data_IF_976185712567
#
_entry.id   IF_976185712567
#
_cell.length_a   1.000
_cell.length_b   1.000
_cell.length_c   1.000
_cell.angle_alpha   90.00
_cell.angle_beta   90.00
_cell.angle_gamma   90.00
#
_symmetry.space_group_name_H-M   'P 1'
#
loop_
_entity.id
_entity.type
_entity.pdbx_description
1 polymer ?
#
# COMPACT_ATOMS: atom_id res chain seq x y z
N UNK A 1 13.45 5.08 2.84
CA UNK A 1 14.27 4.79 1.65
C UNK A 1 14.25 5.46 0.25
N UNK A 2 15.05 5.96 -0.32
CA UNK A 2 14.61 6.72 -1.46
C UNK A 2 14.23 6.48 -2.69
N UNK A 3 13.70 6.51 -4.19
CA UNK A 3 12.67 6.04 -4.82
C UNK A 3 14.03 4.83 -5.70
N UNK A 4 13.79 3.77 -6.54
CA UNK A 4 14.79 3.03 -7.06
C UNK A 4 15.19 3.80 -7.95
N UNK A 5 16.83 3.86 -8.26
CA UNK A 5 17.31 4.06 -9.45
C UNK A 5 17.55 3.04 -10.60
N UNK A 6 17.26 3.44 -11.55
CA UNK A 6 17.93 2.48 -13.02
C UNK A 6 18.14 3.52 -13.59
N UNK A 7 19.19 2.34 -14.47
CA UNK A 7 19.86 3.05 -15.58
C UNK A 7 19.28 2.13 -16.80
N UNK A 8 19.20 3.01 -18.00
CA UNK A 8 18.81 2.85 -19.00
C UNK A 8 19.96 1.65 -20.17
N UNK A 9 21.29 1.21 -19.22
CA UNK A 9 21.82 0.18 -19.91
C UNK A 9 21.21 -1.16 -18.75
N UNK A 10 20.97 -0.68 -17.84
CA UNK A 10 20.00 -1.99 -17.12
C UNK A 10 18.52 -2.49 -17.57
N UNK A 11 17.85 -0.98 -18.45
CA UNK A 11 16.96 -1.41 -19.47
C UNK A 11 17.46 -2.60 -20.62
N UNK A 12 18.17 -1.97 -21.02
CA UNK A 12 18.64 -2.91 -22.21
C UNK A 12 19.01 -4.09 -21.96
N UNK A 13 19.80 -4.29 -21.22
CA UNK A 13 20.21 -5.77 -20.84
C UNK A 13 19.49 -6.61 -20.10
N UNK A 14 18.08 -6.03 -19.77
CA UNK A 14 16.62 -6.35 -19.24
C UNK A 14 16.14 -6.98 -20.53
N UNK A 15 16.06 -6.71 -21.98
CA UNK A 15 15.47 -6.71 -22.86
C UNK A 15 14.15 -5.46 -22.93
N UNK A 16 14.12 -4.88 -22.39
CA UNK A 16 12.75 -4.14 -22.24
C UNK A 16 12.45 -3.01 -23.58
N UNK A 17 13.15 -3.30 -24.02
CA UNK A 17 13.34 -2.35 -25.38
C UNK A 17 12.44 -3.36 -26.35
N UNK A 18 12.43 -4.63 -27.08
CA UNK A 18 11.93 -5.87 -27.68
C UNK A 18 10.13 -5.65 -27.13
N UNK A 19 9.75 -5.18 -28.54
CA UNK A 19 8.35 -5.48 -28.82
C UNK A 19 7.78 -6.36 -29.44
N UNK A 20 6.72 -6.70 -29.42
CA UNK A 20 5.88 -7.63 -30.35
C UNK A 20 6.28 -7.60 -32.21
N UNK A 21 6.06 -8.67 -32.74
CA UNK A 21 5.95 -8.83 -34.63
C UNK A 21 4.94 -7.51 -34.67
N UNK A 22 5.64 -6.98 -36.19
CA UNK A 22 4.97 -5.39 -36.87
C UNK A 22 3.69 -6.32 -37.05
N UNK A 23 3.28 -7.55 -36.70
CA UNK A 23 1.89 -7.87 -37.44
C UNK A 23 0.37 -7.94 -35.95
N UNK A 24 1.29 -7.66 -35.23
CA UNK A 24 0.61 -7.96 -33.63
C UNK A 24 0.10 -6.06 -32.89
N UNK A 25 0.93 -5.64 -33.54
CA UNK A 25 1.07 -4.21 -33.03
C UNK A 25 -0.31 -3.08 -33.23
N UNK A 26 -0.30 -2.61 -32.37
CA UNK A 26 -1.19 -0.96 -32.13
C UNK A 26 -0.96 0.22 -32.34
N UNK A 27 -1.66 0.60 -33.62
CA UNK A 27 -0.93 1.83 -33.89
C UNK A 27 -1.35 3.27 -32.94
N UNK A 28 -1.58 2.80 -31.95
CA UNK A 28 -1.63 4.14 -30.42
C UNK A 28 -0.17 4.08 -30.09
N UNK A 29 0.35 2.98 -30.01
CA UNK A 29 1.70 2.74 -29.56
C UNK A 29 2.59 3.22 -30.29
N UNK A 30 2.22 3.98 -31.76
CA UNK A 30 3.30 4.76 -32.44
C UNK A 30 4.20 5.49 -31.50
N UNK A 31 3.78 6.50 -31.01
CA UNK A 31 4.50 7.46 -30.16
C UNK A 31 5.71 6.80 -29.29
N UNK A 32 6.08 5.74 -28.97
CA UNK A 32 6.39 4.84 -27.61
C UNK A 32 7.76 3.75 -28.55
N UNK A 33 7.32 3.68 -30.20
CA UNK A 33 8.38 2.81 -30.90
C UNK A 33 9.43 4.07 -31.52
N UNK A 34 10.11 3.41 -31.69
CA UNK A 34 11.98 3.67 -31.90
C UNK A 34 11.80 3.57 -33.61
N UNK A 35 11.58 2.36 -33.87
CA UNK A 35 11.82 1.72 -34.99
C UNK A 35 11.35 0.13 -35.41
N UNK A 36 11.88 -0.65 -36.50
CA UNK A 36 11.22 -1.96 -36.01
C UNK A 36 12.97 -2.83 -36.94
N UNK A 37 13.28 -3.97 -36.00
CA UNK A 37 14.43 -4.73 -36.58
C UNK A 37 13.87 -6.14 -36.73
N UNK A 38 14.41 -6.97 -38.06
CA UNK A 38 13.92 -8.25 -38.13
C UNK A 38 12.23 -8.00 -38.04
N UNK A 39 11.31 -7.51 -38.24
CA UNK A 39 9.87 -7.69 -38.09
C UNK A 39 9.56 -7.11 -36.51
N UNK A 40 10.45 -7.00 -36.13
CA UNK A 40 10.09 -6.96 -34.22
C UNK A 40 10.34 -5.10 -34.16
N UNK A 41 9.15 -4.56 -33.63
CA UNK A 41 9.54 -3.48 -32.96
C UNK A 41 10.06 -3.16 -31.92
N UNK A 42 10.68 -1.82 -31.83
CA UNK A 42 11.86 -1.53 -30.89
C UNK A 42 11.02 -0.71 -29.86
N UNK A 43 11.02 -0.63 -28.58
CA UNK A 43 10.42 0.43 -28.15
C UNK A 43 11.63 1.51 -27.92
N UNK A 44 11.10 2.98 -27.95
CA UNK A 44 12.25 3.79 -27.34
C UNK A 44 12.48 3.89 -25.87
N UNK A 45 13.10 3.60 -25.13
CA UNK A 45 13.50 3.65 -23.53
C UNK A 45 13.69 4.99 -22.87
N UNK A 46 13.83 6.17 -24.14
CA UNK A 46 14.45 7.56 -23.45
C UNK A 46 12.31 7.79 -23.30
N UNK A 47 11.60 7.19 -23.69
CA UNK A 47 9.96 7.44 -23.56
C UNK A 47 9.70 6.78 -22.00
N UNK A 48 10.16 5.31 -22.47
CA UNK A 48 9.91 4.48 -21.36
C UNK A 48 10.70 4.71 -19.73
N UNK A 49 12.07 4.82 -19.39
CA UNK A 49 12.15 5.68 -18.52
C UNK A 49 11.69 6.80 -18.03
N UNK A 50 11.07 8.10 -18.30
CA UNK A 50 10.18 9.29 -17.45
C UNK A 50 9.25 8.11 -17.37
N UNK A 51 8.26 7.48 -17.99
CA UNK A 51 7.10 7.32 -17.52
C UNK A 51 7.05 5.93 -16.44
N UNK A 52 7.99 5.48 -16.34
CA UNK A 52 8.32 4.48 -15.38
C UNK A 52 8.31 5.04 -13.87
N UNK A 53 9.50 5.84 -14.10
CA UNK A 53 10.08 6.79 -13.13
C UNK A 53 8.48 7.35 -12.59
N UNK A 54 7.54 8.12 -13.43
CA UNK A 54 6.58 8.51 -13.04
C UNK A 54 5.56 7.49 -12.23
N UNK A 55 5.53 6.41 -12.34
CA UNK A 55 4.77 5.14 -12.28
C UNK A 55 4.99 4.61 -10.61
N UNK A 56 6.32 4.81 -10.97
CA UNK A 56 7.22 4.52 -9.55
C UNK A 56 6.56 5.27 -8.34
N UNK A 57 6.88 6.89 -8.58
CA UNK A 57 6.61 8.05 -7.91
C UNK A 57 4.81 7.80 -7.34
N UNK A 58 4.26 7.41 -8.41
CA UNK A 58 2.45 7.32 -8.04
C UNK A 58 2.67 6.24 -7.13
N UNK A 59 3.13 5.10 -7.48
CA UNK A 59 3.06 4.17 -6.31
C UNK A 59 3.69 4.15 -5.23
N UNK A 60 4.74 4.95 -5.10
CA UNK A 60 5.40 4.97 -3.19
C UNK A 60 4.51 5.98 -2.83
N UNK A 61 3.73 7.28 -3.36
CA UNK A 61 3.30 8.29 -2.96
C UNK A 61 1.62 7.56 -2.54
N UNK A 62 1.18 6.60 -3.33
CA UNK A 62 -0.03 5.60 -2.70
C UNK A 62 0.21 4.69 -1.10
N UNK A 63 1.28 3.92 -1.38
CA UNK A 63 1.93 2.85 -0.29
C UNK A 63 2.23 3.89 1.12
N UNK A 64 2.73 5.67 0.90
CA UNK A 64 2.81 5.80 1.98
C UNK A 64 1.71 6.17 2.68
N UNK A 65 0.46 6.56 1.77
CA UNK A 65 -0.58 7.03 2.15
C UNK A 65 -1.62 5.59 3.14
N UNK A 66 -0.74 4.48 2.74
CA UNK A 66 -1.38 3.18 3.25
C UNK A 66 -1.95 2.37 2.13
N UNK A 67 -2.76 2.99 0.98
CA UNK A 67 -3.01 1.91 -0.32
C UNK A 67 -2.10 0.54 -0.52
N UNK A 68 -3.35 -0.16 -0.47
CA UNK A 68 -3.19 -1.69 -0.66
C UNK A 68 -2.95 -1.91 -2.59
N UNK A 69 -1.55 -2.69 -2.80
CA UNK A 69 -1.72 -2.83 -4.14
C UNK A 69 -2.36 -4.31 -4.57
N UNK A 70 -2.25 -4.58 -5.57
CA UNK A 70 -3.10 -4.83 -6.46
C UNK A 70 -2.04 -5.48 -7.55
N UNK A 71 -0.96 -6.80 -7.53
CA UNK A 71 -0.89 -7.56 -9.00
C UNK A 71 -1.33 -8.16 -9.67
N UNK A 72 -1.24 -8.01 -11.21
CA UNK A 72 -1.80 -8.91 -12.24
C UNK A 72 -1.31 -9.17 -13.18
N UNK A 73 -1.25 -10.69 -13.19
CA UNK A 73 -0.12 -11.14 -14.43
C UNK A 73 -0.90 -12.61 -14.47
N UNK A 74 -1.18 -13.03 -15.70
CA UNK A 74 -1.59 -14.31 -15.62
C UNK A 74 -0.48 -14.88 -16.64
N UNK A 75 -0.04 -14.26 -17.17
CA UNK A 75 1.36 -14.98 -18.48
C UNK A 75 2.11 -15.63 -17.79
N UNK A 76 2.05 -17.22 -18.37
CA UNK A 76 3.14 -17.96 -17.82
C UNK A 76 5.06 -17.70 -17.66
N UNK A 77 5.15 -16.69 -17.91
CA UNK A 77 6.30 -15.95 -17.71
C UNK A 77 6.31 -15.35 -16.74
N UNK A 78 5.38 -14.60 -16.55
CA UNK A 78 5.00 -12.99 -14.90
C UNK A 78 4.21 -14.13 -13.68
N UNK A 79 3.61 -15.26 -13.79
CA UNK A 79 3.15 -15.90 -12.98
C UNK A 79 3.73 -16.12 -11.54
N UNK A 80 4.79 -16.32 -11.55
CA UNK A 80 5.79 -16.68 -10.02
C UNK A 80 6.39 -14.95 -10.13
N UNK A 81 6.94 -14.68 -10.45
CA UNK A 81 7.76 -13.16 -10.53
C UNK A 81 6.86 -12.30 -9.66
N UNK A 82 5.39 -12.07 -10.11
CA UNK A 82 4.51 -11.60 -9.62
C UNK A 82 4.30 -11.82 -8.30
N UNK A 83 3.81 -13.05 -8.30
CA UNK A 83 3.77 -13.87 -6.82
C UNK A 83 4.92 -13.94 -5.55
N UNK A 84 6.27 -13.67 -6.10
CA UNK A 84 7.37 -13.35 -5.31
C UNK A 84 7.09 -11.96 -5.22
N UNK A 85 7.11 -10.78 -6.01
CA UNK A 85 7.13 -9.05 -5.83
C UNK A 85 5.86 -8.77 -4.80
N UNK A 86 4.55 -9.42 -4.59
CA UNK A 86 3.99 -9.71 -3.93
C UNK A 86 4.15 -9.93 -2.43
N UNK A 87 4.36 -11.27 -2.28
CA UNK A 87 4.67 -11.73 -0.81
C UNK A 87 6.07 -11.08 -0.26
N UNK A 88 7.01 -10.56 -1.00
CA UNK A 88 8.49 -9.42 -0.65
C UNK A 88 7.57 -8.29 -0.19
N UNK A 89 6.21 -7.88 -0.33
CA UNK A 89 6.13 -6.53 -0.02
C UNK A 89 4.69 -6.66 0.59
N UNK A 90 4.25 -7.67 0.94
CA UNK A 90 3.01 -8.03 2.24
C UNK A 90 1.89 -7.72 0.87
N UNK A 91 1.48 -7.50 -0.32
CA UNK A 91 0.78 -7.16 -1.03
C UNK A 91 -0.16 -8.32 -1.65
N UNK A 92 -1.31 -7.93 -2.58
CA UNK A 92 -2.10 -8.79 -3.27
C UNK A 92 -1.45 -9.33 -4.48
N UNK A 93 -2.25 -10.35 -5.30
CA UNK A 93 -1.63 -11.09 -6.64
C UNK A 93 -2.82 -11.92 -6.79
N UNK A 94 -2.89 -11.52 -8.36
CA UNK A 94 -3.76 -12.52 -9.36
C UNK A 94 -2.61 -13.01 -10.41
N UNK A 95 -2.30 -14.24 -10.63
CA UNK A 95 -1.53 -14.67 -11.05
C UNK A 95 -1.94 -16.03 -12.25
N UNK A 96 -3.38 -16.62 -11.69
CA UNK A 96 -4.05 -17.85 -12.42
C UNK A 96 -5.07 -17.03 -13.46
N UNK A 97 -5.99 -16.85 -13.19
CA UNK A 97 -6.69 -16.25 -13.86
C UNK A 97 -7.56 -15.12 -13.46
N UNK A 98 -8.38 -14.03 -13.98
CA UNK A 98 -9.19 -13.03 -13.72
C UNK A 98 -10.23 -13.60 -14.02
N UNK A 99 -11.17 -13.97 -13.30
CA UNK A 99 -12.32 -13.70 -12.97
C UNK A 99 -13.47 -12.48 -13.27
N UNK A 100 -14.35 -12.99 -14.22
CA UNK A 100 -15.19 -11.23 -14.40
C UNK A 100 -15.41 -11.02 -12.95
N UNK A 101 -15.76 -9.77 -12.52
CA UNK A 101 -16.44 -9.18 -11.59
C UNK A 101 -15.51 -9.09 -10.81
N UNK A 102 -14.60 -9.57 -10.61
CA UNK A 102 -13.58 -9.78 -9.23
C UNK A 102 -13.19 -8.70 -8.10
N UNK A 103 -13.15 -7.28 -8.97
CA UNK A 103 -13.46 -5.95 -8.20
C UNK A 103 -14.69 -6.00 -8.28
N UNK A 104 -15.56 -5.68 -9.99
CA UNK A 104 -16.57 -5.01 -9.51
C UNK A 104 -18.02 -5.60 -8.50
N UNK A 105 -17.72 -7.03 -8.74
CA UNK A 105 -18.72 -7.32 -7.77
C UNK A 105 -17.67 -8.45 -6.35
N UNK A 106 -17.25 -7.58 -5.28
CA UNK A 106 -16.35 -8.12 -4.65
C UNK A 106 -17.46 -8.45 -3.34
N UNK A 107 -18.17 -8.50 -3.26
CA UNK A 107 -19.58 -9.01 -2.18
C UNK A 107 -19.64 -10.43 -2.65
N UNK A 108 -20.07 -11.13 -3.98
CA UNK A 108 -19.65 -12.65 -4.26
C UNK A 108 -18.18 -12.44 -3.81
N UNK A 109 -17.12 -12.24 -4.46
CA UNK A 109 -15.78 -12.79 -4.19
C UNK A 109 -15.43 -12.98 -2.78
N UNK A 110 -15.57 -11.84 -2.06
CA UNK A 110 -15.27 -12.48 -0.83
C UNK A 110 -16.35 -13.53 -0.16
N UNK A 111 -17.61 -13.15 -0.29
CA UNK A 111 -18.43 -14.88 0.11
C UNK A 111 -17.24 -16.09 -0.63
N UNK A 112 -17.10 -16.15 -1.62
CA UNK A 112 -15.86 -17.26 -1.83
C UNK A 112 -15.11 -17.47 -1.18
N UNK A 113 -14.13 -16.42 -1.04
CA UNK A 113 -13.13 -16.44 0.06
C UNK A 113 -13.46 -16.79 1.00
N UNK A 114 -14.80 -16.55 1.90
CA UNK A 114 -15.17 -17.02 3.09
C UNK A 114 -15.22 -18.62 3.07
N UNK A 115 -16.32 -19.23 2.00
CA UNK A 115 -16.09 -20.34 1.56
C UNK A 115 -14.70 -21.04 1.40
N UNK A 116 -14.21 -20.97 1.38
CA UNK A 116 -12.84 -21.55 1.36
C UNK A 116 -12.25 -21.73 2.22
N UNK A 117 -11.83 -20.38 2.90
CA UNK A 117 -11.32 -20.50 4.60
C UNK A 117 -12.16 -21.82 5.37
N UNK A 118 -13.64 -21.69 5.04
CA UNK A 118 -14.27 -22.59 6.43
C UNK A 118 -14.34 -24.15 5.51
N UNK A 119 -13.90 -24.32 4.20
CA UNK A 119 -13.52 -25.41 3.70
C UNK A 119 -12.34 -25.96 4.08
N UNK A 120 -11.33 -25.03 4.02
CA UNK A 120 -10.16 -25.35 5.16
C UNK A 120 -10.13 -25.96 6.32
N UNK A 121 -10.73 -25.04 6.92
CA UNK A 121 -11.00 -25.18 8.34
C UNK A 121 -11.66 -26.46 8.60
N UNK A 122 -12.80 -26.99 7.60
CA UNK A 122 -13.79 -28.21 7.96
C UNK A 122 -13.02 -29.79 8.03
N UNK A 123 -12.12 -29.07 6.47
CA UNK A 123 -10.69 -30.24 6.41
C UNK A 123 -9.84 -30.86 7.91
N UNK A 124 -9.10 -29.63 8.39
CA UNK A 124 -8.80 -29.73 9.66
C UNK A 124 -9.64 -30.46 10.36
N UNK A 125 -10.60 -30.31 10.60
CA UNK A 125 -11.55 -30.54 11.97
C UNK A 125 -12.42 -31.83 11.18
N UNK A 126 -12.37 -32.54 9.57
CA UNK A 126 -12.84 -33.56 9.27
C UNK A 126 -13.42 -35.22 10.07
N UNK A 127 -12.49 -35.41 11.47
CA UNK A 127 -12.90 -36.13 12.42
C UNK A 127 -13.81 -35.74 13.34
N UNK A 128 -14.01 -34.61 13.70
CA UNK A 128 -14.65 -34.19 14.74
C UNK A 128 -16.30 -33.80 14.03
N UNK A 129 -15.83 -33.62 12.85
CA UNK A 129 -17.03 -33.47 12.14
C UNK A 129 -17.94 -35.10 11.36
N UNK A 130 -17.21 -35.64 11.65
CA UNK A 130 -17.46 -37.16 10.71
C UNK A 130 -17.84 -36.90 9.45
N UNK A 131 -16.83 -36.25 9.01
CA UNK A 131 -16.72 -36.39 7.51
C UNK A 131 -16.17 -38.07 7.28
N UNK A 132 -16.44 -38.18 5.52
CA UNK A 132 -15.56 -39.46 5.30
C UNK A 132 -14.62 -39.02 4.41
N UNK A 133 -14.00 -39.99 4.23
CA UNK A 133 -12.47 -40.27 3.74
C UNK A 133 -12.78 -39.85 1.83
N UNK A 134 -13.61 -39.94 1.56
CA UNK A 134 -14.41 -39.85 -0.09
C UNK A 134 -14.52 -38.25 0.25
N UNK A 135 -15.40 -37.35 1.01
CA UNK A 135 -15.97 -35.72 1.47
C UNK A 135 -14.69 -35.40 1.19
N UNK A 136 -13.90 -35.49 2.12
CA UNK A 136 -12.83 -35.45 2.34
C UNK A 136 -11.72 -35.20 1.45
N UNK A 137 -11.74 -36.06 0.52
CA UNK A 137 -11.03 -35.72 -1.00
C UNK A 137 -12.22 -34.97 -2.15
N UNK A 138 -13.32 -35.29 -1.89
CA UNK A 138 -13.76 -34.29 -2.47
C UNK A 138 -13.13 -32.32 -2.35
N UNK A 139 -13.72 -31.93 -1.17
CA UNK A 139 -13.27 -30.66 -0.77
C UNK A 139 -11.80 -30.57 -0.79
N UNK A 140 -10.89 -31.07 -0.97
CA UNK A 140 -9.66 -30.93 -1.15
C UNK A 140 -9.54 -30.36 -2.40
N UNK A 141 -9.79 -31.25 -3.29
CA UNK A 141 -9.63 -30.91 -4.57
C UNK A 141 -10.67 -29.58 -5.14
N UNK A 142 -11.49 -29.26 -4.35
CA UNK A 142 -12.18 -27.99 -4.32
C UNK A 142 -11.61 -27.07 -4.10
N UNK A 143 -10.98 -27.14 -2.55
CA UNK A 143 -10.10 -26.24 -1.71
C UNK A 143 -8.97 -25.87 -2.75
N UNK A 144 -8.06 -26.74 -3.73
CA UNK A 144 -7.16 -26.41 -4.09
C UNK A 144 -7.58 -25.77 -5.46
N UNK A 145 -8.56 -25.92 -6.43
CA UNK A 145 -8.91 -25.39 -7.45
C UNK A 145 -9.71 -24.05 -6.89
N UNK A 146 -9.83 -23.39 -5.99
CA UNK A 146 -10.53 -22.18 -5.06
C UNK A 146 -9.12 -21.31 -4.69
N UNK A 147 -7.78 -22.29 -4.50
CA UNK A 147 -6.79 -21.60 -4.11
C UNK A 147 -6.10 -21.12 -5.22
N UNK A 148 -5.77 -21.49 -5.78
CA UNK A 148 -5.28 -21.47 -6.98
C UNK A 148 -5.74 -20.27 -7.86
N UNK A 149 -7.25 -19.96 -7.55
CA UNK A 149 -7.94 -18.59 -7.79
C UNK A 149 -7.62 -17.65 -7.32
N UNK A 150 -7.82 -17.73 -5.73
CA UNK A 150 -8.18 -16.55 -4.84
C UNK A 150 -6.38 -16.26 -3.94
N UNK A 151 -5.61 -17.33 -4.20
CA UNK A 151 -5.24 -17.68 -3.04
C UNK A 151 -3.90 -15.83 -2.60
N UNK A 152 -3.77 -15.42 -3.93
CA UNK A 152 -3.30 -13.87 -3.33
C UNK A 152 -4.15 -13.04 -3.23
N UNK A 153 -5.30 -13.10 -3.05
CA UNK A 153 -6.53 -12.01 -2.57
C UNK A 153 -6.71 -12.82 -1.36
N UNK A 154 -6.74 -13.52 -0.75
CA UNK A 154 -7.51 -14.11 0.81
C UNK A 154 -7.58 -13.10 1.64
N UNK A 155 -6.05 -12.30 2.25
CA UNK A 155 -6.50 -11.74 3.12
C UNK A 155 -6.84 -10.40 2.68
N UNK A 156 -7.26 -9.75 1.34
CA UNK A 156 -7.47 -8.48 0.79
C UNK A 156 -9.19 -8.31 1.18
N UNK A 157 -8.69 -7.13 2.53
CA UNK A 157 -10.54 -6.71 3.04
C UNK A 157 -10.30 -5.68 1.94
N UNK A 158 -10.94 -6.10 0.86
CA UNK A 158 -11.52 -4.55 0.49
C UNK A 158 -11.25 -4.32 -1.10
N UNK A 159 -10.93 -3.23 -1.72
CA UNK A 159 -10.73 -2.51 -2.92
C UNK A 159 -9.20 -2.37 -2.87
N UNK A 160 -8.42 -2.53 -4.42
CA UNK A 160 -7.14 -1.81 -3.47
C UNK A 160 -7.14 -0.53 -4.16
N UNK A 161 -5.82 0.12 -3.80
CA UNK A 161 -5.97 1.66 -4.05
C UNK A 161 -5.06 1.94 -5.64
N UNK A 162 -4.43 0.83 -5.60
CA UNK A 162 -3.69 1.08 -7.35
C UNK A 162 -3.73 -0.77 -7.54
N UNK A 163 -3.40 -0.68 -9.06
CA UNK A 163 -3.84 -2.33 -9.47
C UNK A 163 -2.01 -2.05 -10.61
N UNK A 164 -1.33 -2.94 -10.55
CA UNK A 164 -0.12 -3.21 -11.41
C UNK A 164 -0.55 -4.00 -12.35
N UNK A 165 -0.39 -3.71 -13.79
CA UNK A 165 -0.54 -5.09 -14.61
C UNK A 165 0.17 -5.15 -15.29
N UNK A 166 0.61 -6.98 -16.13
CA UNK A 166 1.03 -7.24 -17.22
C UNK A 166 0.51 -7.79 -18.18
N UNK A 167 1.30 -7.23 -19.70
CA UNK A 167 0.39 -7.31 -20.50
C UNK A 167 -1.21 -6.95 -20.64
N UNK A 168 -1.59 -6.08 -20.90
CA UNK A 168 -2.59 -5.09 -21.19
C UNK A 168 -3.75 -6.02 -22.07
N UNK A 169 -3.48 -6.43 -22.83
CA UNK A 169 -4.56 -6.84 -24.03
C UNK A 169 -5.10 -8.64 -23.30
N UNK A 170 -4.29 -8.84 -22.59
CA UNK A 170 -4.42 -10.60 -21.65
C UNK A 170 -5.55 -10.38 -20.68
N UNK A 171 -5.27 -9.08 -19.50
CA UNK A 171 -5.53 -8.79 -18.23
C UNK A 171 -6.63 -7.57 -19.02
N UNK A 172 -7.61 -7.82 -20.19
CA UNK A 172 -8.36 -6.62 -20.56
C UNK A 172 -9.39 -6.20 -19.52
N UNK A 173 -9.98 -7.54 -19.08
CA UNK A 173 -11.07 -7.57 -18.36
C UNK A 173 -10.80 -7.10 -16.85
N UNK A 174 -8.95 -7.14 -16.28
CA UNK A 174 -8.81 -6.49 -14.99
C UNK A 174 -8.68 -4.97 -15.00
N UNK A 175 -8.49 -4.65 -16.25
CA UNK A 175 -8.37 -2.96 -16.58
C UNK A 175 -9.36 -2.17 -16.58
N UNK A 176 -10.62 -2.83 -17.34
CA UNK A 176 -11.87 -2.60 -17.48
C UNK A 176 -12.72 -2.14 -16.14
N UNK A 177 -12.22 -3.14 -15.22
CA UNK A 177 -12.98 -3.49 -13.94
C UNK A 177 -12.41 -2.44 -12.90
N UNK A 178 -10.82 -2.36 -13.22
CA UNK A 178 -10.48 -1.27 -12.27
C UNK A 178 -10.90 0.35 -12.51
N UNK A 179 -10.83 0.87 -13.95
CA UNK A 179 -11.34 2.00 -14.87
C UNK A 179 -12.53 2.16 -14.15
N UNK A 180 -13.61 1.25 -14.13
CA UNK A 180 -14.88 1.54 -13.56
C UNK A 180 -15.11 1.51 -12.02
N UNK A 181 -14.38 1.44 -11.41
CA UNK A 181 -14.01 1.97 -10.01
C UNK A 181 -12.89 3.03 -9.23
N UNK A 182 -12.07 3.44 -10.61
CA UNK A 182 -12.01 4.60 -10.80
C UNK A 182 -10.25 4.19 -9.60
N UNK A 183 -9.74 3.11 -10.05
CA UNK A 183 -8.39 2.44 -9.57
C UNK A 183 -7.25 2.84 -10.50
N UNK A 184 -6.54 3.45 -9.75
CA UNK A 184 -5.66 3.84 -10.35
C UNK A 184 -4.40 2.24 -11.01
N UNK A 185 -4.56 2.37 -12.32
CA UNK A 185 -3.70 1.07 -12.82
C UNK A 185 -2.10 1.92 -13.72
N UNK A 186 -1.18 1.10 -13.39
CA UNK A 186 0.41 1.06 -13.87
C UNK A 186 0.20 -0.33 -14.82
N UNK A 187 0.03 -0.09 -15.55
CA UNK A 187 0.65 -1.14 -16.75
C UNK A 187 2.02 -0.86 -17.49
N UNK A 188 2.15 -2.53 -18.11
CA UNK A 188 3.61 -2.41 -18.77
C UNK A 188 2.86 -3.26 -20.27
N UNK A 189 3.19 -2.11 -21.06
CA UNK A 189 2.33 -1.75 -22.12
C UNK A 189 3.31 -2.14 -23.20
N UNK A 190 3.26 -3.03 -23.92
CA UNK A 190 3.77 -3.67 -25.28
C UNK A 190 3.50 -3.35 -26.56
N UNK A 191 4.25 -3.33 -27.62
CA UNK A 191 3.44 -3.05 -28.75
C UNK A 191 2.40 -3.17 -29.46
N UNK A 192 1.45 -4.19 -28.69
CA UNK A 192 0.16 -4.31 -28.94
C UNK A 192 -0.72 -4.01 -28.15
N UNK A 193 -0.46 -3.45 -26.93
CA UNK A 193 -1.22 -2.54 -25.52
C UNK A 193 -2.03 -1.19 -26.52
N UNK A 194 -2.73 -1.10 -26.08
CA UNK A 194 -3.83 0.42 -25.49
C UNK A 194 -3.23 0.89 -24.48
N UNK A 195 -2.52 2.12 -24.76
CA UNK A 195 -1.71 2.98 -23.66
C UNK A 195 -2.97 3.44 -23.01
N UNK A 196 -3.89 4.06 -23.41
CA UNK A 196 -4.91 5.03 -23.12
C UNK A 196 -6.18 4.52 -22.04
N UNK A 197 -6.12 3.20 -22.36
CA UNK A 197 -6.90 2.37 -21.08
C UNK A 197 -6.56 2.38 -19.74
N UNK A 198 -4.79 2.71 -19.78
CA UNK A 198 -4.15 2.93 -18.40
C UNK A 198 -4.03 4.18 -17.83
N UNK A 199 -3.74 4.06 -16.71
CA UNK A 199 -3.48 5.58 -15.85
C UNK A 199 -1.90 6.41 -16.33
N UNK A 200 -1.17 5.07 -16.29
CA UNK A 200 0.17 4.81 -15.78
C UNK A 200 1.33 4.01 -16.97
N UNK A 201 0.67 4.00 -18.40
CA UNK A 201 1.46 3.45 -18.90
C UNK A 201 3.27 3.37 -18.95
N UNK A 202 3.40 2.12 -19.07
CA UNK A 202 4.78 1.73 -19.32
C UNK A 202 5.10 1.30 -20.55
N UNK A 203 5.56 1.61 -21.42
CA UNK A 203 5.61 1.21 -22.42
C UNK A 203 6.92 0.24 -22.47
N UNK A 204 7.23 -1.07 -22.35
CA UNK A 204 8.02 -2.52 -22.39
C UNK A 204 7.55 -3.33 -22.34
N UNK A 205 8.17 -4.56 -22.56
CA UNK A 205 8.31 -5.75 -23.38
C UNK A 205 7.95 -6.35 -22.08
N UNK A 206 6.73 -7.34 -22.22
CA UNK A 206 6.16 -8.35 -21.19
C UNK A 206 5.80 -9.59 -21.62
N UNK A 207 7.06 -10.08 -22.53
CA UNK A 207 7.56 -11.82 -22.84
C UNK A 207 8.30 -11.83 -21.90
N UNK A 208 9.44 -10.81 -22.16
CA UNK A 208 10.70 -11.26 -21.55
C UNK A 208 11.03 -11.40 -19.97
N UNK A 209 11.31 -12.80 -19.29
CA UNK A 209 11.28 -12.77 -17.51
C UNK A 209 12.04 -11.90 -17.06
N UNK A 210 13.30 -11.59 -17.69
CA UNK A 210 14.24 -10.60 -17.32
C UNK A 210 13.43 -8.94 -16.98
N UNK A 211 12.84 -8.87 -17.95
CA UNK A 211 12.16 -7.60 -18.17
C UNK A 211 11.09 -7.49 -17.35
N UNK A 212 10.30 -8.88 -17.02
CA UNK A 212 9.01 -8.49 -16.03
C UNK A 212 9.45 -8.61 -14.86
N UNK A 213 10.83 -9.29 -14.35
CA UNK A 213 11.87 -8.96 -12.54
C UNK A 213 12.15 -7.89 -12.68
N UNK A 214 12.85 -7.21 -13.50
CA UNK A 214 13.07 -5.57 -13.28
C UNK A 214 11.92 -4.98 -13.08
N UNK A 215 11.22 -4.94 -13.11
CA UNK A 215 9.92 -3.96 -13.18
C UNK A 215 9.03 -4.41 -11.99
N UNK A 216 9.00 -5.36 -12.01
CA UNK A 216 8.50 -6.33 -10.40
C UNK A 216 9.41 -5.77 -9.33
N UNK A 217 10.97 -5.90 -9.11
CA UNK A 217 11.48 -5.29 -8.07
C UNK A 217 11.59 -3.82 -8.01
N UNK A 218 12.00 -2.65 -8.96
CA UNK A 218 11.57 -1.40 -8.87
C UNK A 218 10.44 -1.20 -8.23
N UNK A 219 8.94 -2.01 -8.74
CA UNK A 219 7.90 -1.68 -8.00
C UNK A 219 8.00 -1.91 -6.57
N UNK A 220 8.64 -3.30 -5.95
CA UNK A 220 9.05 -3.52 -4.69
C UNK A 220 9.54 -2.61 -4.05
N UNK A 221 10.62 -2.06 -4.21
CA UNK A 221 11.26 -1.32 -4.12
C UNK A 221 10.96 0.53 -3.48
N UNK A 222 9.89 0.86 -4.68
CA UNK A 222 9.01 1.37 -4.71
C UNK A 222 7.82 1.59 -3.59
N UNK A 223 7.49 0.25 -3.46
CA UNK A 223 6.38 0.09 -2.19
C UNK A 223 7.09 -0.20 -0.92
N UNK A 224 8.15 -0.76 -0.36
CA UNK A 224 8.73 -1.09 0.46
C UNK A 224 9.39 0.73 0.96
N UNK A 225 9.97 1.26 0.27
CA UNK A 225 10.04 3.10 0.28
C UNK A 225 8.34 3.96 0.75
N UNK A 226 7.25 3.37 0.72
CA UNK A 226 6.25 4.20 0.60
C UNK A 226 6.10 3.46 2.02
N UNK A 227 6.18 2.12 2.21
CA UNK A 227 5.86 1.31 3.36
C UNK A 227 6.86 2.29 4.77
N UNK A 228 7.75 2.21 4.62
CA UNK A 228 9.01 2.84 5.76
C UNK A 228 8.52 4.24 5.53
N UNK A 229 8.21 5.06 4.76
CA UNK A 229 7.40 6.74 5.35
C UNK A 229 6.49 6.97 5.81
N UNK A 230 5.17 5.84 5.76
CA UNK A 230 3.97 5.76 6.51
C UNK A 230 4.93 5.05 8.11
N UNK A 231 5.60 4.34 8.27
CA UNK A 231 5.97 4.33 9.37
C UNK A 231 6.66 5.13 10.10
N UNK A 232 7.75 5.51 9.73
CA UNK A 232 8.74 6.74 9.65
C UNK A 232 7.60 8.10 10.48
N UNK A 233 6.71 8.02 9.19
CA UNK A 233 5.77 9.41 9.84
C UNK A 233 4.97 8.82 10.72
N UNK A 234 4.42 8.04 11.26
CA UNK A 234 3.63 7.45 12.11
C UNK A 234 4.40 7.29 13.41
N UNK A 235 5.84 6.96 13.55
CA UNK A 235 6.78 7.03 14.75
C UNK A 235 6.83 8.86 15.41
N UNK A 236 7.31 9.70 14.00
CA UNK A 236 7.51 10.96 14.66
C UNK A 236 6.25 11.30 15.16
N UNK A 237 5.36 11.08 14.38
CA UNK A 237 3.87 11.87 14.86
C UNK A 237 3.13 11.20 15.94
N UNK A 238 3.91 10.25 16.51
CA UNK A 238 3.59 9.78 18.06
C UNK A 238 4.79 10.52 18.83
N UNK A 239 5.94 10.56 18.93
CA UNK A 239 6.79 11.33 19.47
C UNK A 239 6.52 12.85 19.94
N UNK A 240 6.30 13.70 18.49
CA UNK A 240 5.09 14.71 18.70
C UNK A 240 4.55 15.22 19.50
N UNK A 241 3.63 14.16 20.02
CA UNK A 241 2.33 13.74 20.58
C UNK A 241 2.77 13.87 21.89
N UNK A 242 3.41 12.68 22.35
CA UNK A 242 4.39 12.67 23.81
C UNK A 242 4.99 14.08 24.15
N UNK A 243 5.33 14.45 23.30
CA UNK A 243 6.45 15.90 23.80
C UNK A 243 5.27 16.69 23.97
N UNK A 244 4.01 16.79 23.40
CA UNK A 244 3.63 18.12 23.64
C UNK A 244 2.34 17.35 24.65
N UNK A 245 1.92 16.02 25.11
CA UNK A 245 1.90 15.91 26.41
C UNK A 245 2.35 16.18 27.74
N UNK A 246 3.68 15.95 27.42
CA UNK A 246 5.14 16.12 28.85
C UNK A 246 5.27 17.77 28.73
N UNK A 247 4.93 18.52 27.58
CA UNK A 247 4.89 20.05 27.47
C UNK A 247 3.84 20.40 28.52
N UNK A 248 2.58 20.49 28.48
CA UNK A 248 1.45 20.63 28.81
C UNK A 248 1.26 20.41 30.41
N UNK A 249 1.69 18.74 31.24
CA UNK A 249 2.09 18.41 32.37
C UNK A 249 3.10 19.51 33.01
N UNK A 250 4.24 19.89 31.87
CA UNK A 250 4.62 20.54 33.30
C UNK A 250 4.49 22.31 33.10
N UNK A 251 3.82 22.79 31.89
CA UNK A 251 3.14 24.38 31.91
C UNK A 251 2.22 23.65 33.77
N UNK A 252 1.05 22.85 33.83
CA UNK A 252 0.11 22.70 34.38
C UNK A 252 0.92 22.66 36.20
N UNK A 253 2.18 21.70 36.24
CA UNK A 253 3.03 21.45 37.28
C UNK A 253 3.51 23.31 37.60
N UNK A 254 3.82 24.20 37.11
CA UNK A 254 4.67 25.66 37.30
C UNK A 254 3.30 26.07 37.62
N UNK A 255 1.90 26.21 36.91
CA UNK A 255 0.89 27.19 37.51
C UNK A 255 0.58 26.96 38.75
N UNK A 256 0.50 25.28 38.84
CA UNK A 256 0.19 25.00 40.44
C UNK A 256 0.66 24.85 41.56
N UNK A 257 2.54 25.38 41.09
CA UNK A 257 3.25 25.80 41.70
C UNK A 257 3.07 27.09 42.55
N UNK A 258 2.70 28.15 41.09
CA UNK A 258 2.61 29.86 41.43
C UNK A 258 1.34 29.73 42.16
N UNK A 259 0.34 29.07 41.89
CA UNK A 259 -1.07 29.34 42.94
C UNK A 259 -0.64 29.24 44.27
N UNK A 260 0.08 28.24 44.57
CA UNK A 260 0.72 27.64 45.88
C UNK A 260 1.63 28.76 46.75
N UNK A 261 2.22 29.18 46.34
CA UNK A 261 2.89 30.45 46.48
C UNK A 261 2.29 31.87 46.47
N UNK A 262 1.11 31.90 46.03
CA UNK A 262 0.25 32.81 46.15
C UNK A 262 -0.60 32.83 47.13
N UNK A 263 -1.29 31.73 47.48
CA UNK A 263 -1.73 31.36 48.60
C UNK A 263 -1.40 31.55 49.80
N UNK A 264 -0.09 31.12 49.77
CA UNK A 264 0.69 31.12 50.90
C UNK A 264 1.04 32.91 51.31
N UNK A 265 1.19 33.56 50.85
CA UNK A 265 1.81 34.89 50.81
C UNK A 265 0.57 35.51 51.07
N UNK A 266 -0.97 35.19 50.50
CA UNK A 266 -1.93 35.73 51.02
C UNK A 266 -2.28 35.15 52.83
N UNK A 267 -2.00 34.20 53.27
CA UNK A 267 -1.98 33.33 54.21
C UNK A 267 -1.45 34.09 55.12
N UNK A 268 -0.28 34.84 55.64
CA UNK A 268 1.13 35.04 55.83
C UNK A 268 0.45 36.88 55.60
N UNK A 269 0.28 37.48 54.93
CA UNK A 269 -0.34 39.00 55.22
C UNK A 269 -1.50 38.92 55.93
N UNK A 270 -2.66 38.13 55.95
CA UNK A 270 -3.53 38.05 56.45
C UNK A 270 -2.94 37.68 58.28
N UNK A 271 -1.76 36.83 58.69
CA UNK A 271 -1.57 36.72 59.84
C UNK A 271 -1.12 38.42 60.40
N UNK A 272 0.09 38.51 59.61
CA UNK A 272 0.55 39.79 60.08
C UNK A 272 -0.61 41.04 60.44
N UNK A 273 -1.95 41.32 59.95
CA UNK A 273 -2.57 42.19 59.66
C UNK A 273 -3.80 41.33 60.93
N UNK A 274 -4.01 40.23 61.08
CA UNK A 274 -4.43 39.90 62.41
C UNK A 274 -3.24 40.15 63.76
N UNK A 275 -2.06 40.11 63.62
CA UNK A 275 -1.45 40.33 64.73
C UNK A 275 -1.59 41.68 65.13
N UNK A 276 -1.36 42.73 63.76
CA UNK A 276 -1.10 44.30 63.93
C UNK A 276 -2.39 44.60 64.81
N UNK A 277 -3.48 43.92 64.49
CA UNK A 277 -4.96 44.30 64.76
C UNK A 277 -4.94 43.82 66.25
N UNK A 278 -4.33 42.93 66.62
CA UNK A 278 -4.33 42.34 68.37
C UNK A 278 -3.37 43.41 68.92
N UNK A 279 -2.24 43.84 68.28
CA UNK A 279 -1.39 44.84 69.40
C UNK A 279 -2.63 46.49 69.20
N UNK A 280 -2.84 46.73 68.65
CA UNK A 280 -3.73 47.68 68.79
C UNK A 280 -5.07 47.83 69.65
N UNK A 281 -5.74 46.81 69.62
CA UNK A 281 -6.46 46.38 70.85
C UNK A 281 -6.00 46.42 71.89
N UNK A 282 -4.80 45.98 72.39
CA UNK A 282 -4.01 45.85 73.48
C UNK A 282 -3.48 47.58 73.90
N UNK A 283 -3.03 47.70 72.73
CA UNK A 283 -2.45 49.62 73.24
C UNK A 283 -4.04 50.17 73.41
N UNK A 284 -5.25 49.92 73.11
CA UNK A 284 -6.38 50.69 73.04
C UNK A 284 -6.86 50.49 74.90
N UNK A 285 -6.39 49.18 75.24
CA UNK A 285 -7.39 48.86 76.37
C UNK A 285 -6.09 49.66 77.74
N UNK A 286 -5.30 49.85 77.33
CA UNK A 286 -4.18 50.42 78.16
C UNK A 286 -4.35 52.14 78.59
N UNK A 287 -4.83 52.28 77.59
CA UNK A 287 -5.03 54.20 77.74
C UNK A 287 -6.09 54.69 77.77
N UNK A 288 -7.14 53.66 78.66
CA UNK A 288 -8.32 53.43 79.39
C UNK A 288 -8.54 53.03 81.08
N UNK A 289 -6.99 53.03 81.45
CA UNK A 289 -6.87 52.63 82.48
C UNK A 289 -5.66 54.03 83.24
#
# INVERSE_FOLDING_TARGET
>A
MALPKFSMQQLMEAGVHFGHHTRRWNPLMTPYVYGVKDKIHIINLNKTAPLLYRALVALEAITAAGGKVLFVATKHQAKDIVKDAAERTGQFYVNNRWLGGMLTNWTTVSQSIRRLKKMESDIENAEKLGLTKKEVGVMTKEVAKLRDVFGGILDMHGIPQVMIVIDVPREMNAVREAKNLDIPTIAICDTNANPEMVDYPVPGNDDASRAIQLYCDLCVDAILSGIEKRLGGAAGKKVEASMADDANDALEDEMKDKEMKQKSKVSEAREVRRSKLADKADKAEKADK
#
